data_IF_484387788645
#
_entry.id   IF_484387788645
#
_cell.length_a   1.000
_cell.length_b   1.000
_cell.length_c   1.000
_cell.angle_alpha   90.00
_cell.angle_beta   90.00
_cell.angle_gamma   90.00
#
_symmetry.space_group_name_H-M   'P 1'
#
loop_
_entity.id
_entity.type
_entity.pdbx_description
1 polymer ?
#
# COMPACT_ATOMS: atom_id res chain seq x y z
N UNK A 1 3.57 -9.14 -10.90
CA UNK A 1 3.22 -7.46 -10.15
C UNK A 1 1.91 -7.29 -10.85
N UNK A 2 1.40 -6.18 -10.41
CA UNK A 2 0.62 -5.86 -10.35
C UNK A 2 0.02 -4.66 -11.15
N UNK A 3 0.69 -3.36 -10.77
CA UNK A 3 1.04 -2.30 -11.41
C UNK A 3 2.39 -1.96 -11.08
N UNK A 4 3.08 -0.95 -12.06
CA UNK A 4 4.23 -0.42 -11.68
C UNK A 4 4.21 0.74 -11.95
N UNK A 5 4.80 1.63 -11.21
CA UNK A 5 5.22 3.48 -11.69
C UNK A 5 6.60 3.60 -11.32
N UNK A 6 7.14 3.63 -12.62
CA UNK A 6 9.06 4.16 -12.15
C UNK A 6 8.57 5.51 -12.60
N UNK A 7 8.12 6.03 -12.98
CA UNK A 7 8.53 7.67 -13.22
C UNK A 7 7.03 8.46 -13.69
N UNK A 8 6.73 9.78 -12.97
CA UNK A 8 5.31 10.38 -13.26
C UNK A 8 4.32 10.22 -11.63
N UNK A 9 3.34 10.64 -11.58
CA UNK A 9 2.42 10.85 -10.49
C UNK A 9 1.65 10.01 -10.87
N UNK A 10 0.73 8.77 -10.30
CA UNK A 10 -0.61 8.18 -10.43
C UNK A 10 -1.32 8.75 -9.47
N UNK A 11 -2.36 8.77 -9.55
CA UNK A 11 -3.45 8.89 -8.66
C UNK A 11 -4.97 8.15 -8.55
N UNK A 12 -4.73 7.31 -7.88
CA UNK A 12 -5.73 5.71 -8.02
C UNK A 12 -6.89 6.15 -6.91
N UNK A 13 -7.50 6.13 -6.79
CA UNK A 13 -9.45 5.88 -6.06
C UNK A 13 -10.09 4.84 -6.76
N UNK A 14 -10.52 3.79 -5.38
CA UNK A 14 -11.38 3.00 -5.85
C UNK A 14 -10.71 1.69 -6.32
N UNK A 15 -9.41 1.94 -6.62
CA UNK A 15 -9.06 0.50 -7.47
C UNK A 15 -9.20 -0.87 -6.77
N UNK A 16 -9.21 -2.16 -7.50
CA UNK A 16 -8.85 -3.72 -6.64
C UNK A 16 -7.85 -4.08 -7.26
N UNK A 17 -6.97 -4.17 -6.57
CA UNK A 17 -5.24 -4.97 -7.10
C UNK A 17 -5.15 -5.57 -5.95
N UNK A 18 -5.51 -7.69 -7.18
CA UNK A 18 -5.73 -8.50 -6.28
C UNK A 18 -4.93 -9.62 -6.98
N UNK A 19 -4.75 -10.71 -5.96
CA UNK A 19 -3.68 -12.32 -6.76
C UNK A 19 -2.82 -11.93 -7.45
N UNK A 20 -1.93 -11.27 -7.30
CA UNK A 20 -0.77 -11.17 -8.15
C UNK A 20 0.50 -11.97 -6.92
N UNK A 21 1.30 -12.21 -7.96
CA UNK A 21 2.35 -13.67 -7.35
C UNK A 21 3.32 -12.94 -6.48
N UNK A 22 3.24 -11.82 -6.46
CA UNK A 22 4.74 -10.77 -6.33
C UNK A 22 4.08 -9.86 -5.71
N UNK A 23 4.48 -8.27 -5.89
CA UNK A 23 3.99 -7.40 -4.94
C UNK A 23 2.88 -7.20 -6.28
N UNK A 24 1.61 -6.32 -5.44
CA UNK A 24 0.66 -5.66 -6.03
C UNK A 24 0.86 -4.39 -6.77
N UNK A 25 1.82 -3.58 -6.11
CA UNK A 25 1.97 -2.33 -6.62
C UNK A 25 3.25 -1.94 -6.30
N UNK A 26 4.16 -1.43 -7.28
CA UNK A 26 5.52 -1.40 -7.27
C UNK A 26 6.09 -0.07 -7.80
N UNK A 27 6.56 1.01 -7.04
CA UNK A 27 6.74 2.59 -6.89
C UNK A 27 8.22 2.53 -6.89
N UNK A 28 8.94 2.72 -8.16
CA UNK A 28 10.25 3.02 -8.24
C UNK A 28 10.97 3.87 -9.00
N UNK A 29 12.65 4.66 -8.91
CA UNK A 29 13.34 5.35 -9.70
C UNK A 29 12.23 7.13 -8.96
N UNK A 30 11.55 7.76 -10.07
CA UNK A 30 10.83 8.75 -9.47
C UNK A 30 9.49 8.78 -9.58
N UNK A 31 9.01 7.58 -9.55
CA UNK A 31 7.21 7.51 -9.37
C UNK A 31 6.72 7.99 -8.18
N UNK A 32 5.56 8.63 -7.88
CA UNK A 32 4.80 9.21 -7.03
C UNK A 32 3.44 8.25 -7.13
N UNK A 33 2.97 7.74 -6.29
CA UNK A 33 1.61 6.98 -6.09
C UNK A 33 0.73 8.00 -5.04
N UNK A 34 -0.23 8.08 -5.23
CA UNK A 34 -1.43 8.34 -4.11
C UNK A 34 -2.50 7.23 -4.37
N UNK A 35 -2.69 6.55 -3.94
CA UNK A 35 -3.75 5.24 -3.23
C UNK A 35 -4.87 5.75 -2.38
N UNK A 36 -5.81 5.54 -2.34
CA UNK A 36 -7.26 6.13 -1.79
C UNK A 36 -8.25 5.49 -1.63
N UNK A 37 -9.15 4.89 -1.37
CA UNK A 37 -9.92 4.30 -1.10
C UNK A 37 -10.65 2.49 -1.85
N UNK A 38 -8.96 1.90 -1.87
CA UNK A 38 -8.94 1.03 -2.63
C UNK A 38 -9.10 -0.29 -2.16
N UNK A 39 -8.42 -1.53 -2.65
CA UNK A 39 -8.14 -2.43 -2.17
C UNK A 39 -6.88 -3.61 -2.55
N UNK A 40 -6.39 -3.40 -1.99
CA UNK A 40 -4.77 -4.35 -2.27
C UNK A 40 -4.70 -5.40 -1.65
N UNK A 41 -4.88 -7.14 -1.77
CA UNK A 41 -5.69 -7.91 -1.65
C UNK A 41 -4.59 -9.11 -2.04
N UNK A 42 -4.25 -10.42 -1.21
CA UNK A 42 -3.87 -11.59 -1.87
C UNK A 42 -2.51 -11.32 -2.52
N UNK A 43 -1.55 -10.84 -2.07
CA UNK A 43 -0.34 -11.46 -2.65
C UNK A 43 0.50 -12.26 -1.74
N UNK A 44 0.57 -13.06 -1.44
CA UNK A 44 0.83 -13.95 -0.13
C UNK A 44 2.24 -13.95 -0.33
N UNK A 45 2.87 -14.14 -1.51
CA UNK A 45 4.36 -14.52 -1.48
C UNK A 45 5.16 -12.66 -1.31
N UNK A 46 4.42 -11.66 -1.38
CA UNK A 46 4.93 -10.44 -1.74
C UNK A 46 4.21 -9.42 -0.70
N UNK A 47 4.26 -8.02 -1.41
CA UNK A 47 4.08 -6.57 -0.51
C UNK A 47 2.57 -6.53 -1.12
N UNK A 48 1.97 -5.59 -0.22
CA UNK A 48 0.77 -5.08 -0.98
C UNK A 48 1.34 -3.98 -1.85
N UNK A 49 1.95 -2.98 -1.31
CA UNK A 49 2.77 -1.85 -1.84
C UNK A 49 4.12 -1.98 -1.56
N UNK A 50 5.10 -1.57 -2.76
CA UNK A 50 6.73 -1.91 -2.75
C UNK A 50 6.96 -0.31 -3.04
N UNK A 51 7.83 0.18 -2.15
CA UNK A 51 8.59 1.43 -2.77
C UNK A 51 9.73 1.28 -2.54
N UNK A 52 10.98 1.89 -3.54
CA UNK A 52 11.94 1.95 -3.81
C UNK A 52 13.10 3.44 -4.70
N UNK A 53 14.27 2.77 -4.11
CA UNK A 53 14.61 4.58 -5.27
C UNK A 53 14.21 5.52 -4.41
N UNK A 54 13.65 6.80 -5.44
CA UNK A 54 13.30 7.37 -4.78
C UNK A 54 11.55 8.03 -5.08
N UNK A 55 11.35 7.02 -5.22
CA UNK A 55 9.87 6.37 -5.03
C UNK A 55 9.26 7.04 -4.19
N UNK A 56 7.82 7.71 -4.22
CA UNK A 56 6.85 8.51 -3.19
C UNK A 56 5.63 7.37 -3.39
N UNK A 57 5.05 7.05 -1.95
CA UNK A 57 3.70 6.56 -1.40
C UNK A 57 2.95 7.50 -1.08
N UNK A 58 1.59 7.92 -0.62
CA UNK A 58 0.84 8.09 0.23
C UNK A 58 -0.58 7.32 0.22
N UNK A 59 -0.55 6.51 1.36
CA UNK A 59 -1.93 5.60 1.07
C UNK A 59 -2.95 5.98 2.48
N UNK A 60 -4.24 6.36 1.68
CA UNK A 60 -4.96 6.69 2.61
C UNK A 60 -6.30 5.99 2.66
N UNK A 61 -7.41 5.20 3.17
CA UNK A 61 -8.29 5.03 3.82
C UNK A 61 -8.59 3.58 2.65
N UNK A 62 -7.04 2.71 2.55
CA UNK A 62 -7.69 1.45 1.75
C UNK A 62 -7.89 0.35 2.60
N UNK A 63 -8.05 -0.30 1.98
CA UNK A 63 -7.92 -1.66 2.97
C UNK A 63 -6.58 -2.59 2.05
N UNK A 64 -5.45 -3.05 3.16
CA UNK A 64 -3.90 -3.48 3.00
C UNK A 64 -3.91 -5.04 3.22
N UNK A 65 -4.80 -5.95 2.77
CA UNK A 65 -5.02 -7.39 3.62
C UNK A 65 -4.75 -8.60 3.16
N UNK A 66 -4.26 -9.32 3.62
CA UNK A 66 -3.62 -10.91 2.95
C UNK A 66 -2.80 -11.12 1.98
N UNK A 67 -2.05 -9.71 2.44
CA UNK A 67 -0.69 -10.26 1.54
C UNK A 67 0.73 -10.71 2.60
N UNK A 68 1.97 -11.12 2.07
CA UNK A 68 3.26 -11.72 2.25
C UNK A 68 3.78 -10.16 3.41
N UNK A 69 3.30 -8.52 2.51
CA UNK A 69 3.46 -7.82 3.63
C UNK A 69 2.68 -6.75 3.11
N UNK A 70 2.48 -5.99 3.94
CA UNK A 70 1.36 -4.47 3.98
C UNK A 70 2.42 -3.54 2.95
N UNK A 71 3.61 -3.05 3.53
CA UNK A 71 4.25 -2.03 2.79
C UNK A 71 5.50 -2.74 3.17
N UNK A 72 6.45 -2.11 1.43
CA UNK A 72 8.02 -2.69 2.40
C UNK A 72 8.39 -1.55 1.42
N UNK A 73 9.09 -0.65 2.39
CA UNK A 73 9.65 0.50 1.65
C UNK A 73 11.33 0.45 1.77
N UNK A 74 11.68 0.58 0.64
CA UNK A 74 13.47 0.61 0.27
C UNK A 74 13.60 1.76 -0.54
N UNK A 75 12.75 2.86 -0.19
CA UNK A 75 13.17 4.51 -0.69
C UNK A 75 13.82 5.12 0.45
N UNK A 76 14.43 6.07 0.19
CA UNK A 76 14.79 7.26 1.11
C UNK A 76 13.93 7.79 1.68
N UNK A 77 12.91 7.83 0.95
CA UNK A 77 11.62 8.68 1.50
C UNK A 77 10.69 7.63 2.47
N UNK A 78 9.91 8.54 3.56
CA UNK A 78 8.46 8.12 4.08
C UNK A 78 7.57 7.69 3.49
N UNK A 79 7.35 6.28 3.71
CA UNK A 79 6.03 6.19 3.04
C UNK A 79 4.69 6.64 4.12
N UNK A 80 4.06 7.75 3.70
CA UNK A 80 2.88 8.30 4.18
C UNK A 80 1.85 7.16 4.45
N UNK A 81 1.33 6.24 5.08
CA UNK A 81 0.32 4.98 5.05
C UNK A 81 -0.28 5.31 6.34
N UNK A 82 -0.61 6.66 6.81
CA UNK A 82 -2.34 6.81 7.99
C UNK A 82 -3.55 6.59 7.36
N UNK A 83 -4.11 6.00 8.06
CA UNK A 83 -5.73 6.16 7.97
C UNK A 83 -5.89 4.93 6.98
N UNK A 84 -5.23 3.77 7.27
CA UNK A 84 -5.37 2.06 6.02
C UNK A 84 -6.35 1.53 7.45
N UNK A 85 -6.61 0.35 6.72
CA UNK A 85 -7.28 -0.96 7.33
C UNK A 85 -5.93 -1.77 6.99
N UNK A 86 -5.47 -2.68 7.74
CA UNK A 86 -4.54 -3.82 8.50
C UNK A 86 -5.15 -4.74 8.09
N UNK A 87 -6.26 -5.32 8.02
CA UNK A 87 -7.06 -6.27 8.84
C UNK A 87 -7.58 -6.86 10.17
N UNK A 88 -6.11 -5.52 11.46
CA UNK A 88 -7.02 -4.98 12.65
C UNK A 88 -6.35 -3.36 13.16
N UNK A 89 -7.25 -3.07 13.68
CA UNK A 89 -6.59 -1.39 14.18
C UNK A 89 -5.26 -1.40 14.93
N UNK A 90 -4.60 -2.64 15.34
CA UNK A 90 -3.10 -2.81 15.48
C UNK A 90 -2.44 -3.89 14.91
N UNK A 91 -1.90 -3.39 13.70
CA UNK A 91 -1.23 -4.28 13.15
C UNK A 91 -0.02 -5.12 13.28
N UNK A 92 0.51 -6.03 13.24
CA UNK A 92 1.43 -6.46 13.55
C UNK A 92 2.95 -5.29 12.52
N UNK A 93 4.06 -4.92 13.57
CA UNK A 93 4.75 -4.16 12.74
C UNK A 93 5.66 -4.94 11.92
N UNK A 94 5.60 -6.28 11.85
CA UNK A 94 6.71 -7.19 10.95
C UNK A 94 5.92 -7.46 9.47
N UNK A 95 4.65 -7.02 9.03
CA UNK A 95 3.82 -6.43 8.38
C UNK A 95 4.68 -5.14 7.38
N UNK A 96 5.84 -4.34 8.10
CA UNK A 96 5.79 -3.30 6.95
C UNK A 96 7.43 -3.23 7.39
N UNK A 97 8.31 -2.84 6.19
CA UNK A 97 9.21 -2.70 5.89
C UNK A 97 9.91 -1.33 5.91
N UNK A 98 10.80 -1.10 6.26
CA UNK A 98 11.55 0.65 6.53
C UNK A 98 10.38 1.19 7.02
N UNK A 99 11.31 3.14 6.47
CA UNK A 99 9.78 3.99 7.08
C UNK A 99 8.70 4.46 6.56
N UNK A 100 7.86 3.68 7.41
CA UNK A 100 6.42 3.39 7.07
C UNK A 100 5.36 4.12 8.45
N UNK A 101 5.09 5.31 7.82
CA UNK A 101 4.33 5.98 9.00
C UNK A 101 2.93 5.57 8.75
N UNK A 102 2.29 4.15 9.77
CA UNK A 102 1.20 3.15 10.30
C UNK A 102 0.11 3.56 10.65
N UNK A 103 0.19 4.97 11.73
CA UNK A 103 -0.45 5.77 12.76
C UNK A 103 -1.98 5.81 12.15
N UNK A 104 -2.84 6.00 13.06
CA UNK A 104 -4.30 6.10 12.40
C UNK A 104 -4.88 4.86 11.86
N UNK A 105 -4.17 3.81 12.32
CA UNK A 105 -5.07 2.72 11.39
C UNK A 105 -6.35 2.35 11.64
N UNK A 106 -7.18 1.96 11.19
CA UNK A 106 -8.75 2.17 10.92
C UNK A 106 -9.04 1.37 11.81
N UNK A 107 -10.45 1.39 12.69
CA UNK A 107 -10.90 0.49 13.48
C UNK A 107 -11.57 -0.38 13.04
N UNK A 108 -11.66 -0.38 12.12
CA UNK A 108 -12.92 -1.26 10.81
C UNK A 108 -12.68 -0.98 9.28
N UNK A 109 -12.82 -1.95 8.71
CA UNK A 109 -12.89 -2.42 7.21
C UNK A 109 -13.33 -1.08 6.84
N UNK A 110 -12.42 -0.02 6.52
CA UNK A 110 -12.65 1.39 5.25
C UNK A 110 -13.94 1.03 4.85
N UNK A 111 -15.18 1.80 4.44
CA UNK A 111 -16.42 1.84 4.03
C UNK A 111 -15.98 1.40 2.60
N UNK A 112 -16.23 0.56 1.89
CA UNK A 112 -15.78 0.21 0.29
C UNK A 112 -16.59 1.42 0.03
N UNK A 113 -17.00 1.13 -1.91
CA UNK A 113 -17.63 2.18 -2.32
C UNK A 113 -18.92 2.16 -2.42
N UNK A 114 -19.64 3.11 -1.98
CA UNK A 114 -21.26 2.66 -1.71
C UNK A 114 -21.32 2.54 -3.16
N UNK A 115 -22.43 1.57 -3.39
CA UNK A 115 -23.11 0.97 -4.76
C UNK A 115 -23.88 1.76 -4.86
#
# INVERSE_FOLDING_TARGET
MGIAIESGGVEALEVAVTGNLQSGIDVSDTGVLKLSESRVLGHVSGAGVTVKGFGRATLRANRIVDNGWAVVNYSGNQVDARGNWWGTATPDAALFVGDVDRRDALAAESPGPRR
#
